data_IF_810879835794
#
_entry.id   IF_810879835794
#
_cell.length_a   1.000
_cell.length_b   1.000
_cell.length_c   1.000
_cell.angle_alpha   90.00
_cell.angle_beta   90.00
_cell.angle_gamma   90.00
#
_symmetry.space_group_name_H-M   'P 1'
#
loop_
_entity.id
_entity.type
_entity.pdbx_description
1 polymer ?
#
# COMPACT_ATOMS: atom_id res chain seq x y z
N UNK A 1 18.84 21.61 -19.11
CA UNK A 1 19.30 20.15 -18.80
C UNK A 1 17.83 19.41 -18.13
N UNK A 2 16.99 18.75 -18.65
CA UNK A 2 16.18 18.44 -17.87
C UNK A 2 16.27 17.44 -17.15
N UNK A 3 15.91 16.92 -15.83
CA UNK A 3 16.07 16.04 -14.93
C UNK A 3 15.65 14.73 -15.68
N UNK A 4 16.11 13.94 -15.31
CA UNK A 4 15.68 11.96 -16.02
C UNK A 4 14.55 11.77 -15.20
N UNK A 5 13.36 11.70 -15.74
CA UNK A 5 12.10 11.19 -15.44
C UNK A 5 12.43 10.45 -14.03
N UNK A 6 13.22 9.54 -14.73
CA UNK A 6 13.48 7.86 -13.43
C UNK A 6 13.49 8.89 -12.27
N UNK A 7 14.65 9.57 -11.91
CA UNK A 7 15.20 10.25 -10.98
C UNK A 7 13.78 11.21 -10.47
N UNK A 8 12.92 12.10 -11.12
CA UNK A 8 12.07 12.44 -10.54
C UNK A 8 11.00 11.34 -10.19
N UNK A 9 10.45 10.26 -10.53
CA UNK A 9 9.56 9.29 -9.92
C UNK A 9 10.22 8.65 -8.83
N UNK A 10 11.47 8.18 -8.90
CA UNK A 10 11.67 8.26 -7.39
C UNK A 10 12.26 8.77 -6.49
N UNK A 11 11.77 10.21 -6.59
CA UNK A 11 11.78 11.52 -5.73
C UNK A 11 10.63 11.93 -5.33
N UNK A 12 9.58 11.14 -6.05
CA UNK A 12 8.12 11.30 -5.53
C UNK A 12 8.25 10.88 -3.82
N UNK A 13 7.80 11.60 -2.92
CA UNK A 13 7.71 11.57 -1.65
C UNK A 13 6.16 12.30 -1.47
N UNK A 14 4.95 11.38 -1.04
CA UNK A 14 4.28 11.88 0.07
C UNK A 14 3.68 11.62 1.41
N UNK A 15 3.29 12.80 2.09
CA UNK A 15 2.85 12.35 3.56
C UNK A 15 1.55 13.20 3.49
N UNK A 16 0.86 12.15 4.29
CA UNK A 16 -0.46 12.30 4.41
C UNK A 16 -0.33 12.33 5.79
N UNK A 17 -1.39 13.52 7.09
CA UNK A 17 -1.34 13.16 8.27
C UNK A 17 -3.09 13.56 8.51
N UNK A 18 -3.25 12.57 9.22
CA UNK A 18 -4.47 12.06 9.80
C UNK A 18 -5.30 13.56 10.30
N UNK A 19 -6.85 13.93 10.51
CA UNK A 19 -7.12 14.72 11.02
C UNK A 19 -7.19 15.30 12.39
N UNK A 20 -7.03 14.28 13.26
CA UNK A 20 -6.36 14.31 15.00
C UNK A 20 -5.25 14.70 14.93
N UNK A 21 -3.99 14.34 13.88
CA UNK A 21 -2.56 14.64 14.03
C UNK A 21 -2.28 13.26 14.45
N UNK A 22 -2.87 12.05 15.16
CA UNK A 22 -2.17 10.87 15.64
C UNK A 22 -1.41 10.51 14.84
N UNK A 23 -1.75 10.20 13.74
CA UNK A 23 -1.23 9.46 12.57
C UNK A 23 -0.61 10.27 11.08
N UNK A 24 0.61 9.99 10.59
CA UNK A 24 1.09 10.87 9.47
C UNK A 24 1.48 8.96 9.16
N UNK A 25 1.23 9.16 7.53
CA UNK A 25 1.56 8.03 6.31
C UNK A 25 2.26 8.76 5.77
N UNK A 26 3.46 8.58 5.10
CA UNK A 26 4.69 8.46 3.91
C UNK A 26 4.60 7.65 2.86
N UNK A 27 4.44 7.64 1.43
CA UNK A 27 4.86 6.95 0.87
C UNK A 27 5.76 7.34 -0.26
N UNK A 28 6.79 6.94 -0.71
CA UNK A 28 7.80 7.07 -1.69
C UNK A 28 8.32 6.01 -2.61
N UNK A 29 8.50 7.30 -3.57
CA UNK A 29 8.89 6.22 -4.81
C UNK A 29 7.56 4.83 -5.16
N UNK A 30 7.98 3.62 -5.08
CA UNK A 30 7.18 2.37 -5.76
C UNK A 30 7.19 1.80 -4.27
N UNK A 31 7.49 2.57 -2.73
CA UNK A 31 7.73 1.16 -1.68
C UNK A 31 6.00 1.37 -1.39
N UNK A 32 6.25 0.61 0.24
CA UNK A 32 5.00 0.40 0.97
C UNK A 32 4.64 2.14 1.79
N UNK A 33 3.35 1.78 1.98
CA UNK A 33 3.32 3.65 3.11
C UNK A 33 4.02 2.76 4.28
N UNK A 34 4.44 3.78 4.76
CA UNK A 34 5.34 3.86 6.13
C UNK A 34 4.59 4.95 6.76
N UNK A 35 4.28 4.14 8.42
CA UNK A 35 3.17 5.17 9.22
C UNK A 35 3.90 5.31 10.46
N UNK A 36 3.89 6.93 11.25
CA UNK A 36 4.09 6.74 12.05
C UNK A 36 2.87 7.44 13.38
N UNK A 37 3.31 7.03 14.31
CA UNK A 37 2.60 7.33 15.44
C UNK A 37 2.69 8.22 16.49
N UNK A 38 1.58 9.53 16.98
CA UNK A 38 2.07 10.53 17.62
C UNK A 38 1.31 10.21 19.22
N UNK A 39 2.39 11.17 19.64
CA UNK A 39 2.36 10.93 21.18
C UNK A 39 0.34 11.05 21.83
N UNK A 40 -0.39 11.78 21.16
CA UNK A 40 -1.46 11.78 21.64
C UNK A 40 -2.61 10.12 21.14
N UNK A 41 -1.94 9.66 20.04
CA UNK A 41 -2.69 8.34 19.96
C UNK A 41 -3.18 7.11 20.65
N UNK A 42 -2.09 6.88 21.56
CA UNK A 42 -2.31 6.02 22.98
C UNK A 42 -3.62 6.57 24.07
N UNK A 43 -3.37 7.31 23.95
CA UNK A 43 -4.72 8.22 24.84
C UNK A 43 -5.89 8.63 24.34
N UNK A 44 -6.23 9.18 23.02
CA UNK A 44 -7.09 9.82 22.72
C UNK A 44 -7.88 8.49 21.66
N UNK A 45 -7.25 7.57 21.51
CA UNK A 45 -8.09 6.37 20.62
C UNK A 45 -8.33 5.20 21.30
N UNK A 46 -9.80 4.59 20.72
CA UNK A 46 -9.55 3.09 21.01
C UNK A 46 -8.96 2.21 20.01
N UNK A 47 -8.75 1.46 20.47
CA UNK A 47 -8.00 0.30 18.81
C UNK A 47 -8.81 0.56 17.54
N UNK A 48 -9.85 0.47 17.44
CA UNK A 48 -11.08 0.42 16.25
C UNK A 48 -10.69 1.91 15.91
N UNK A 49 -10.83 3.03 16.67
CA UNK A 49 -11.00 4.60 15.97
C UNK A 49 -9.24 4.43 15.41
N UNK A 50 -8.07 4.62 16.22
CA UNK A 50 -6.94 4.22 15.94
C UNK A 50 -6.36 3.06 14.64
N UNK A 51 -7.18 2.23 14.24
CA UNK A 51 -7.09 1.27 12.95
C UNK A 51 -7.81 1.98 11.55
N UNK A 52 -8.90 2.45 12.12
CA UNK A 52 -9.24 3.65 10.94
C UNK A 52 -8.66 4.65 10.31
N UNK A 53 -8.23 5.18 11.71
CA UNK A 53 -7.56 6.94 10.77
C UNK A 53 -6.14 6.37 10.51
N UNK A 54 -5.55 5.19 10.68
CA UNK A 54 -4.50 4.60 10.01
C UNK A 54 -4.94 4.41 8.70
N UNK A 55 -5.52 3.78 8.46
CA UNK A 55 -6.38 2.95 6.86
C UNK A 55 -6.27 4.43 6.01
N UNK A 56 -7.43 5.41 6.89
CA UNK A 56 -7.60 6.91 5.89
C UNK A 56 -6.50 7.27 5.64
N UNK A 57 -5.65 7.53 6.82
CA UNK A 57 -4.38 8.94 6.19
C UNK A 57 -3.44 7.54 5.26
N UNK A 58 -3.33 6.26 5.45
CA UNK A 58 -2.39 5.80 4.32
C UNK A 58 -2.81 5.62 3.01
N UNK A 59 -4.17 5.65 2.94
CA UNK A 59 -5.46 5.40 1.74
C UNK A 59 -5.29 6.88 1.12
N UNK A 60 -5.69 8.05 1.52
CA UNK A 60 -4.96 9.38 1.72
C UNK A 60 -3.71 9.46 0.67
N UNK A 61 -2.20 9.08 1.32
CA UNK A 61 -1.54 9.33 1.05
C UNK A 61 -1.16 8.46 -0.22
N UNK A 62 -1.55 6.91 -0.47
CA UNK A 62 -1.37 6.31 -1.62
C UNK A 62 -1.91 7.03 -2.73
N UNK A 63 -3.53 7.59 -2.41
CA UNK A 63 -4.39 8.28 -3.34
C UNK A 63 -3.40 9.32 -3.87
N UNK A 64 -2.75 10.57 -3.12
CA UNK A 64 -2.16 11.77 -3.39
C UNK A 64 -0.69 11.20 -4.64
N UNK A 65 -0.05 9.86 -3.70
CA UNK A 65 0.92 9.37 -4.81
C UNK A 65 0.78 8.90 -6.26
N UNK A 66 -0.49 8.06 -6.27
CA UNK A 66 -0.84 7.36 -7.81
C UNK A 66 -1.66 9.04 -8.02
N UNK A 67 -1.89 10.34 -7.87
CA UNK A 67 -2.05 11.11 -8.61
C UNK A 67 -1.05 12.15 -8.86
N UNK A 68 0.13 11.91 -8.35
CA UNK A 68 1.66 12.27 -8.60
C UNK A 68 2.60 11.87 -9.47
N UNK A 69 2.42 10.67 -9.18
CA UNK A 69 2.98 9.84 -10.40
C UNK A 69 2.06 9.31 -11.93
N UNK A 70 0.98 9.97 -11.74
CA UNK A 70 -0.20 10.38 -12.79
C UNK A 70 0.60 11.72 -13.97
N UNK A 71 0.47 12.50 -12.76
CA UNK A 71 0.89 14.03 -13.06
C UNK A 71 2.29 13.66 -13.49
N UNK A 72 3.24 13.26 -13.28
CA UNK A 72 4.82 12.97 -13.81
C UNK A 72 4.26 12.39 -15.25
N UNK A 73 3.85 11.22 -15.14
CA UNK A 73 3.43 10.03 -16.93
C UNK A 73 2.80 10.63 -18.07
N UNK A 74 1.90 11.41 -17.40
CA UNK A 74 0.62 11.34 -18.51
C UNK A 74 0.93 12.07 -19.62
N UNK A 75 2.11 13.10 -19.81
CA UNK A 75 2.86 13.26 -21.07
C UNK A 75 3.03 12.38 -21.98
N UNK A 76 3.40 11.36 -21.50
CA UNK A 76 4.09 10.53 -23.12
C UNK A 76 3.53 9.49 -22.62
N UNK A 77 3.34 8.58 -21.58
CA UNK A 77 2.72 7.08 -21.42
C UNK A 77 1.50 6.53 -21.76
N UNK A 78 0.44 7.43 -21.55
CA UNK A 78 -1.00 7.36 -21.75
C UNK A 78 -0.65 7.14 -23.37
N UNK A 79 -0.05 8.08 -24.32
CA UNK A 79 0.12 8.26 -25.49
C UNK A 79 0.56 6.77 -26.03
N UNK A 80 1.93 6.25 -25.41
CA UNK A 80 2.73 5.12 -25.89
C UNK A 80 2.06 3.71 -25.73
N UNK A 81 1.10 3.62 -24.42
CA UNK A 81 0.01 2.75 -23.58
C UNK A 81 -0.65 2.67 -24.73
N UNK A 82 -1.69 3.34 -25.02
CA UNK A 82 -2.99 3.65 -25.50
C UNK A 82 -2.19 2.93 -27.40
N UNK A 83 -1.25 3.90 -27.66
CA UNK A 83 -1.10 3.13 -28.48
C UNK A 83 -0.33 1.56 -29.22
N UNK A 84 0.57 1.50 -27.81
CA UNK A 84 0.79 -0.01 -27.57
C UNK A 84 -0.57 -0.96 -27.66
N UNK A 85 -1.58 -0.74 -26.62
CA UNK A 85 -2.59 -1.82 -26.34
C UNK A 85 -3.52 -1.40 -27.78
N UNK A 86 -3.74 -0.46 -28.93
CA UNK A 86 -4.90 -1.05 -29.78
C UNK A 86 -4.15 -1.75 -30.62
N UNK A 87 -2.86 -1.84 -30.79
CA UNK A 87 -2.47 -2.69 -32.10
C UNK A 87 -1.65 -3.79 -31.15
N UNK A 88 -2.68 -4.29 -30.13
CA UNK A 88 -1.97 -5.24 -29.20
C UNK A 88 -3.28 -6.60 -29.99
N UNK A 89 -2.65 -7.65 -30.16
CA UNK A 89 -3.25 -9.02 -30.66
C UNK A 89 -4.39 -8.89 -29.63
N UNK A 90 -5.54 -9.91 -29.99
CA UNK A 90 -6.73 -9.55 -28.85
C UNK A 90 -6.54 -10.93 -27.82
N UNK A 91 -5.79 -11.90 -28.17
CA UNK A 91 -5.34 -12.58 -27.47
C UNK A 91 -4.76 -12.06 -25.81
N UNK A 92 -3.41 -11.10 -26.42
CA UNK A 92 -2.46 -10.18 -25.52
C UNK A 92 -3.62 -9.37 -24.92
N UNK A 93 -4.56 -8.94 -25.26
CA UNK A 93 -5.42 -7.89 -24.50
C UNK A 93 -6.09 -8.62 -23.40
N UNK A 94 -6.65 -9.59 -24.03
CA UNK A 94 -7.55 -10.52 -22.72
C UNK A 94 -6.71 -11.54 -21.53
N UNK A 95 -5.59 -11.46 -22.28
CA UNK A 95 -4.89 -12.24 -21.16
C UNK A 95 -4.02 -10.88 -20.02
N UNK A 96 -3.43 -9.66 -20.92
CA UNK A 96 -3.26 -8.62 -20.04
C UNK A 96 -4.85 -8.60 -19.09
N UNK A 97 -5.92 -8.79 -19.28
CA UNK A 97 -7.41 -8.28 -18.44
C UNK A 97 -7.49 -9.13 -17.95
N UNK A 98 -7.22 -10.81 -17.68
CA UNK A 98 -7.21 -11.76 -16.96
C UNK A 98 -6.09 -11.96 -15.95
N UNK A 99 -4.54 -11.33 -15.77
CA UNK A 99 -3.82 -11.11 -15.33
C UNK A 99 -4.26 -9.91 -14.13
N UNK A 100 -4.67 -8.62 -14.96
CA UNK A 100 -5.30 -7.71 -13.50
C UNK A 100 -6.74 -8.40 -12.78
N UNK A 101 -7.29 -8.96 -13.65
CA UNK A 101 -8.52 -9.53 -12.73
C UNK A 101 -7.56 -11.00 -11.48
N UNK A 102 -6.82 -11.42 -11.76
CA UNK A 102 -6.37 -12.39 -11.09
C UNK A 102 -5.75 -11.87 -9.79
N UNK A 103 -5.19 -10.39 -10.09
CA UNK A 103 -4.04 -9.78 -8.97
C UNK A 103 -5.13 -9.07 -8.25
N UNK A 104 -6.30 -8.63 -8.79
CA UNK A 104 -7.58 -7.92 -8.00
C UNK A 104 -8.07 -9.22 -6.71
N UNK A 105 -8.09 -10.77 -6.90
CA UNK A 105 -8.81 -11.45 -6.29
C UNK A 105 -7.62 -11.77 -5.33
N UNK A 106 -6.26 -11.18 -5.13
CA UNK A 106 -5.36 -11.41 -3.96
C UNK A 106 -5.82 -11.01 -2.92
N UNK A 107 -5.76 -11.53 -1.87
CA UNK A 107 -5.37 -11.34 -0.52
C UNK A 107 -4.42 -11.79 0.08
N UNK A 108 -3.44 -11.28 0.82
CA UNK A 108 -2.40 -10.89 1.93
C UNK A 108 -2.88 -10.81 2.90
N UNK A 109 -2.10 -11.36 4.26
CA UNK A 109 -2.42 -11.24 5.83
C UNK A 109 -0.66 -10.79 6.10
N UNK A 110 -0.43 -10.26 6.66
CA UNK A 110 0.89 -9.69 7.36
C UNK A 110 0.65 -9.93 8.93
N UNK A 111 1.32 -10.23 9.96
CA UNK A 111 0.97 -9.94 11.42
C UNK A 111 2.52 -9.49 11.77
N UNK A 112 2.30 -8.34 12.52
CA UNK A 112 3.20 -8.04 13.43
C UNK A 112 4.20 -8.95 14.18
N UNK A 113 5.99 -9.10 14.55
CA UNK A 113 6.21 -9.60 15.26
C UNK A 113 6.08 -10.06 17.15
N UNK A 114 5.27 -8.80 17.14
CA UNK A 114 4.89 -8.91 18.71
C UNK A 114 3.66 -9.42 18.89
N UNK A 115 2.57 -9.69 17.59
CA UNK A 115 1.14 -10.02 17.19
C UNK A 115 0.30 -9.37 18.00
N UNK A 116 0.86 -7.69 17.82
CA UNK A 116 -0.32 -6.94 18.69
C UNK A 116 -1.13 -6.34 16.95
N UNK A 117 -0.55 -6.33 15.64
CA UNK A 117 -0.90 -5.44 14.54
C UNK A 117 -0.95 -6.74 13.33
N UNK A 118 -3.02 -6.57 12.84
CA UNK A 118 -2.85 -7.71 11.38
C UNK A 118 -2.76 -6.19 10.66
N UNK A 119 -2.34 -6.85 9.76
CA UNK A 119 -2.29 -6.02 8.43
C UNK A 119 -3.13 -7.03 7.13
N UNK A 120 -3.86 -6.41 6.32
CA UNK A 120 -4.69 -7.12 5.35
C UNK A 120 -4.22 -6.26 3.75
N UNK A 121 -3.42 -6.97 3.27
CA UNK A 121 -3.24 -6.32 1.29
C UNK A 121 -4.37 -6.87 0.32
N UNK A 122 -5.23 -6.04 0.42
CA UNK A 122 -5.89 -5.93 -1.14
C UNK A 122 -5.73 -5.83 -2.53
N UNK A 123 -5.72 -6.72 -3.51
CA UNK A 123 -5.30 -6.53 -4.91
C UNK A 123 -5.65 -5.20 -5.92
N UNK A 124 -7.19 -4.50 -5.29
CA UNK A 124 -6.76 -2.82 -5.34
C UNK A 124 -5.92 -1.91 -4.93
N UNK A 125 -4.60 -2.20 -4.08
CA UNK A 125 -4.23 -1.63 -3.12
C UNK A 125 -4.86 -1.22 -1.95
N UNK A 126 -5.96 -1.68 -1.27
CA UNK A 126 -6.32 -1.18 0.05
C UNK A 126 -5.43 -1.94 1.13
N UNK A 127 -5.42 -1.52 1.97
CA UNK A 127 -4.80 -2.04 3.34
C UNK A 127 -5.97 -2.07 4.78
N UNK A 128 -6.18 -2.75 5.31
CA UNK A 128 -6.87 -2.87 6.23
C UNK A 128 -5.80 -3.28 7.56
N UNK A 129 -6.18 -2.01 8.64
CA UNK A 129 -5.47 -2.82 10.08
C UNK A 129 -6.29 -3.08 11.13
N UNK A 130 -5.83 -4.49 11.85
CA UNK A 130 -6.13 -4.77 13.16
C UNK A 130 -5.26 -4.95 14.41
N UNK A 131 -6.29 -4.38 15.66
CA UNK A 131 -5.46 -4.52 16.85
C UNK A 131 -5.59 -5.88 17.31
N UNK A 132 -4.49 -6.61 17.72
CA UNK A 132 -4.71 -7.72 18.58
C UNK A 132 -4.09 -7.66 19.91
N UNK A 133 -4.95 -8.30 21.13
CA UNK A 133 -3.79 -8.68 22.19
C UNK A 133 -3.99 -7.08 23.33
N UNK A 134 -4.80 -6.25 22.60
CA UNK A 134 -5.16 -4.90 23.35
C UNK A 134 -3.82 -4.11 23.72
N UNK A 135 -3.35 -3.60 22.51
CA UNK A 135 -1.86 -3.49 22.78
C UNK A 135 -1.76 -1.50 23.35
N UNK A 136 -2.82 -0.86 22.49
CA UNK A 136 -3.02 0.13 23.60
C UNK A 136 -3.06 0.38 24.74
N UNK A 137 -3.43 -0.80 25.87
CA UNK A 137 -3.53 -0.85 26.94
C UNK A 137 -2.22 -1.71 27.83
N UNK A 138 -1.52 -1.83 26.70
CA UNK A 138 -0.34 -2.90 27.64
C UNK A 138 0.60 -1.59 27.56
N UNK A 139 1.24 -1.70 29.10
CA UNK A 139 2.38 -0.51 29.48
C UNK A 139 3.62 -1.06 29.13
N UNK A 140 4.02 -1.98 28.58
CA UNK A 140 5.31 -2.34 27.73
C UNK A 140 5.02 -1.83 26.02
N UNK A 141 3.72 -1.32 25.62
CA UNK A 141 3.12 -1.00 24.50
C UNK A 141 3.82 0.14 24.38
N UNK A 142 4.84 1.05 23.82
CA UNK A 142 5.56 2.78 23.54
C UNK A 142 4.56 2.27 22.36
N UNK A 143 4.73 4.01 22.22
CA UNK A 143 4.33 4.77 20.45
C UNK A 143 5.65 3.76 19.50
N UNK A 144 6.80 3.76 20.01
CA UNK A 144 7.75 3.80 19.28
C UNK A 144 7.24 1.96 18.54
N UNK A 145 7.02 1.28 19.63
CA UNK A 145 7.02 -0.31 19.76
C UNK A 145 5.57 -0.27 18.72
N UNK A 146 4.42 0.23 18.83
CA UNK A 146 3.15 0.44 18.31
C UNK A 146 3.83 0.71 16.70
N UNK A 147 4.59 1.58 16.14
CA UNK A 147 4.91 2.35 15.16
C UNK A 147 5.62 1.17 14.20
N UNK A 148 6.60 0.37 15.32
CA UNK A 148 7.08 -0.47 14.55
C UNK A 148 6.39 -1.91 13.71
N UNK A 149 5.43 -2.40 15.02
CA UNK A 149 4.56 -3.40 14.65
C UNK A 149 3.71 -3.02 13.85
N UNK A 150 2.99 -1.70 13.42
CA UNK A 150 2.39 -1.71 12.56
C UNK A 150 3.19 -1.51 10.92
N UNK A 151 4.42 -1.57 11.14
CA UNK A 151 5.20 -0.88 9.94
C UNK A 151 5.62 -2.11 9.44
N UNK A 152 6.08 -3.60 10.29
CA UNK A 152 6.22 -4.72 10.15
C UNK A 152 5.27 -5.54 10.20
N UNK A 153 3.83 -5.59 10.33
CA UNK A 153 2.40 -5.98 10.09
C UNK A 153 2.73 -5.37 8.55
N UNK A 154 2.42 -3.83 7.99
CA UNK A 154 2.30 -3.75 6.57
C UNK A 154 3.34 -4.52 5.79
N UNK A 155 4.61 -4.32 6.03
CA UNK A 155 5.31 -5.07 5.15
C UNK A 155 5.08 -6.72 5.06
N UNK A 156 4.98 -7.14 6.08
CA UNK A 156 4.42 -8.83 5.96
C UNK A 156 3.66 -8.62 5.16
N UNK A 157 2.57 -8.25 5.00
CA UNK A 157 1.06 -8.12 4.36
C UNK A 157 1.87 -8.27 2.88
N UNK A 158 2.62 -7.46 2.09
CA UNK A 158 2.70 -6.63 1.09
C UNK A 158 3.56 -7.62 0.14
N UNK A 159 4.28 -8.15 1.64
CA UNK A 159 5.37 -9.47 0.69
C UNK A 159 4.73 -10.41 0.77
N UNK A 160 3.82 -10.82 1.29
CA UNK A 160 2.95 -12.21 1.14
C UNK A 160 2.35 -11.64 -0.21
N UNK A 161 1.22 -10.37 -0.13
CA UNK A 161 0.82 -10.06 -1.52
C UNK A 161 1.39 -10.59 -2.78
N UNK A 162 2.40 -9.67 -2.89
CA UNK A 162 3.69 -10.21 -3.83
C UNK A 162 4.00 -10.98 -4.25
N UNK A 163 3.77 -12.33 -3.50
CA UNK A 163 4.25 -13.40 -3.60
C UNK A 163 2.84 -14.26 -4.41
N UNK A 164 1.91 -14.25 -3.80
CA UNK A 164 0.48 -14.77 -3.79
C UNK A 164 0.32 -14.12 -5.61
N UNK A 165 0.53 -13.05 -5.43
CA UNK A 165 0.25 -11.75 -7.58
C UNK A 165 1.45 -12.61 -8.13
N UNK A 166 2.26 -12.93 -7.93
CA UNK A 166 3.44 -13.57 -8.80
C UNK A 166 3.09 -15.44 -8.96
N UNK A 167 2.58 -15.83 -7.74
CA UNK A 167 1.82 -17.17 -8.28
C UNK A 167 0.40 -17.20 -8.96
N UNK A 168 -0.33 -16.12 -9.40
CA UNK A 168 -1.85 -16.06 -9.37
C UNK A 168 -1.31 -15.61 -11.07
N UNK A 169 -0.04 -14.63 -11.06
CA UNK A 169 0.35 -15.01 -12.51
C UNK A 169 0.95 -16.03 -13.17
N UNK A 170 1.58 -16.95 -12.59
CA UNK A 170 1.90 -17.65 -13.05
C UNK A 170 0.72 -19.13 -13.27
N UNK A 171 -0.07 -19.38 -12.56
CA UNK A 171 -1.10 -19.98 -12.74
C UNK A 171 -2.00 -19.55 -13.86
N UNK A 172 -1.91 -18.60 -14.08
CA UNK A 172 -2.53 -17.93 -15.17
C UNK A 172 -2.01 -18.71 -16.66
N UNK A 173 -0.71 -17.98 -16.69
CA UNK A 173 0.43 -18.33 -17.47
C UNK A 173 0.29 -19.92 -17.70
N UNK A 174 0.09 -21.04 -16.61
CA UNK A 174 0.27 -22.45 -17.06
C UNK A 174 -0.81 -23.01 -17.41
N UNK A 175 -2.56 -22.41 -17.66
CA UNK A 175 -3.40 -22.43 -18.41
C UNK A 175 -3.74 -22.51 -19.10
N UNK A 176 -3.05 -21.23 -19.86
CA UNK A 176 -3.36 -20.79 -21.77
C UNK A 176 -2.18 -21.28 -22.08
#
# INVERSE_FOLDING_TARGET
MRPDRLTELRNISIEAQSPTGAVIARTAGRGLPRVEIMGAALTEHSEDSLAAEIEETIAEAMEAHREEIEAVTDGRLRKEYVARTEDLPRETRERERLGLNAIREVEATGTSPGGYVIARAFGDGDLVIAFNNNPLRRKEVTIDVLTNEINEAIETASRAFSEKAAESLTNLNAKA
#
